data_IF_856169378832
#
_entry.id   IF_856169378832
#
_cell.length_a   1.000
_cell.length_b   1.000
_cell.length_c   1.000
_cell.angle_alpha   90.00
_cell.angle_beta   90.00
_cell.angle_gamma   90.00
#
_symmetry.space_group_name_H-M   'P 1'
#
loop_
_entity.id
_entity.type
_entity.pdbx_description
1 polymer ?
#
# COMPACT_ATOMS: atom_id res chain seq x y z
N UNK A 1 2.59 -5.26 -18.73
CA UNK A 1 1.82 -4.19 -18.36
C UNK A 1 3.42 -3.21 -17.99
N UNK A 2 4.51 -3.19 -19.22
CA UNK A 2 5.66 -2.27 -18.88
C UNK A 2 5.32 -1.20 -18.70
N UNK A 3 6.11 -0.69 -17.89
CA UNK A 3 6.41 1.25 -17.43
C UNK A 3 5.37 1.59 -16.79
N UNK A 4 3.97 0.77 -16.26
CA UNK A 4 2.68 1.11 -15.75
C UNK A 4 3.03 1.09 -14.34
N UNK A 5 2.82 2.19 -13.51
CA UNK A 5 3.10 1.96 -12.09
C UNK A 5 1.89 1.51 -11.40
N UNK A 6 2.22 0.72 -10.40
CA UNK A 6 1.77 -0.57 -9.61
C UNK A 6 1.36 -0.01 -7.70
N UNK A 7 0.44 0.08 -6.99
CA UNK A 7 0.49 0.04 -5.62
C UNK A 7 -0.40 -1.27 -5.22
N UNK A 8 0.55 -1.42 -4.70
CA UNK A 8 -0.41 -3.30 -3.73
C UNK A 8 -0.94 -2.84 -2.17
N UNK A 9 -2.01 -3.36 -1.71
CA UNK A 9 -2.68 -2.76 -0.11
C UNK A 9 -2.99 -4.66 -0.37
N UNK A 10 -3.17 -4.99 1.76
CA UNK A 10 -3.39 -5.83 2.04
C UNK A 10 -4.38 -5.77 3.42
N UNK A 11 -4.84 -6.87 3.60
CA UNK A 11 -5.96 -6.80 5.13
C UNK A 11 -5.32 -8.25 6.10
N UNK A 12 -4.84 -7.95 6.90
CA UNK A 12 -4.77 -9.37 7.85
C UNK A 12 -5.27 -9.27 9.25
N UNK A 13 -5.58 -10.35 9.73
CA UNK A 13 -6.15 -10.40 11.19
C UNK A 13 -5.25 -9.91 12.70
N UNK A 14 -4.04 -10.18 12.50
CA UNK A 14 -2.84 -9.89 13.09
C UNK A 14 -1.97 -8.86 13.02
N UNK A 15 -1.47 -7.93 13.76
CA UNK A 15 -0.78 -7.10 13.63
C UNK A 15 1.01 -7.36 12.54
N UNK A 16 1.56 -8.51 12.67
CA UNK A 16 2.48 -9.03 12.16
C UNK A 16 2.38 -10.32 11.34
N UNK A 17 1.15 -10.92 10.98
CA UNK A 17 0.45 -12.15 9.97
C UNK A 17 0.52 -11.45 9.15
N UNK A 18 1.47 -11.02 7.90
CA UNK A 18 1.98 -10.68 6.84
C UNK A 18 1.41 -9.61 5.73
N UNK A 19 0.98 -8.83 7.29
CA UNK A 19 1.65 -7.50 6.58
C UNK A 19 1.96 -6.38 5.76
N UNK A 20 3.73 -6.64 5.81
CA UNK A 20 4.56 -6.45 4.83
C UNK A 20 4.82 -7.76 3.70
N UNK A 21 5.00 -8.55 4.43
CA UNK A 21 5.15 -10.04 3.35
C UNK A 21 4.55 -10.05 2.38
N UNK A 22 3.16 -10.10 2.84
CA UNK A 22 2.03 -10.12 1.33
C UNK A 22 2.22 -9.18 0.36
N UNK A 23 2.79 -7.76 0.64
CA UNK A 23 2.84 -6.79 0.14
C UNK A 23 4.23 -6.98 -0.72
N UNK A 24 4.78 -7.70 0.12
CA UNK A 24 6.16 -8.05 -0.74
C UNK A 24 6.15 -8.88 -1.80
N UNK A 25 5.76 -9.71 -1.69
CA UNK A 25 5.47 -10.74 -2.27
C UNK A 25 4.46 -10.67 -3.96
N UNK A 26 3.21 -9.65 -3.21
CA UNK A 26 2.21 -9.45 -4.22
C UNK A 26 3.30 -8.47 -5.36
N UNK A 27 4.26 -7.72 -5.02
CA UNK A 27 5.40 -7.20 -6.12
C UNK A 27 6.46 -7.91 -7.38
N UNK A 28 6.47 -8.93 -6.73
CA UNK A 28 6.97 -9.66 -7.52
C UNK A 28 6.40 -10.33 -9.00
N UNK A 29 5.22 -10.70 -9.32
CA UNK A 29 4.66 -11.02 -10.13
C UNK A 29 4.20 -9.29 -11.10
N UNK A 30 4.68 -8.20 -10.04
CA UNK A 30 4.26 -6.83 -11.09
C UNK A 30 5.89 -6.65 -11.53
N UNK A 31 6.36 -7.04 -11.15
CA UNK A 31 8.01 -6.13 -11.15
C UNK A 31 7.83 -7.12 -12.37
N UNK A 32 7.80 -8.54 -12.96
CA UNK A 32 8.24 -9.39 -13.57
C UNK A 32 7.21 -8.91 -14.99
N UNK A 33 5.79 -8.35 -14.77
CA UNK A 33 5.21 -7.97 -16.23
C UNK A 33 5.87 -6.41 -16.19
N UNK A 34 6.71 -5.85 -15.50
CA UNK A 34 7.17 -4.68 -15.91
C UNK A 34 6.86 -3.36 -15.22
N UNK A 35 6.06 -3.14 -14.41
CA UNK A 35 5.68 -2.75 -13.50
C UNK A 35 6.65 -1.61 -12.56
N UNK A 36 5.92 -0.63 -12.65
CA UNK A 36 7.03 0.11 -11.69
C UNK A 36 6.33 0.35 -10.34
N UNK A 37 6.80 -0.39 -9.18
CA UNK A 37 6.39 -0.56 -7.99
C UNK A 37 6.23 1.03 -7.37
N UNK A 38 5.16 1.21 -6.52
CA UNK A 38 5.09 2.37 -5.85
C UNK A 38 4.36 2.05 -4.37
N UNK A 39 5.19 2.36 -3.46
CA UNK A 39 4.91 2.03 -1.90
C UNK A 39 4.24 3.52 -1.17
N UNK A 40 4.66 3.53 -0.13
CA UNK A 40 3.54 4.83 0.34
C UNK A 40 5.55 5.36 1.02
N UNK A 41 6.12 6.67 1.44
CA UNK A 41 6.90 7.59 1.53
C UNK A 41 6.84 7.90 2.73
N UNK A 42 7.75 7.71 4.28
CA UNK A 42 7.65 8.13 5.43
C UNK A 42 7.40 9.61 5.45
N UNK A 43 7.33 10.41 4.32
CA UNK A 43 6.68 11.93 4.05
C UNK A 43 5.85 12.07 4.21
N UNK A 44 4.74 10.50 4.41
CA UNK A 44 3.48 10.75 4.97
C UNK A 44 3.24 10.35 6.48
N UNK A 45 2.88 11.49 7.10
CA UNK A 45 3.20 11.47 8.47
C UNK A 45 2.25 10.11 9.20
N UNK A 46 1.40 9.57 8.93
CA UNK A 46 0.93 8.30 9.04
C UNK A 46 1.61 7.50 9.47
N UNK A 47 2.66 6.97 8.50
CA UNK A 47 3.43 5.55 8.65
C UNK A 47 4.34 5.55 9.99
N UNK A 48 4.43 6.99 10.37
CA UNK A 48 5.23 7.04 11.61
C UNK A 48 4.67 6.72 13.32
N UNK A 49 3.40 7.49 12.98
CA UNK A 49 2.49 6.97 14.56
C UNK A 49 1.45 6.03 14.20
N UNK A 50 1.37 5.36 13.03
CA UNK A 50 -0.06 4.32 13.14
C UNK A 50 0.10 3.43 13.89
N UNK A 51 -0.56 2.95 14.53
CA UNK A 51 -0.07 1.64 15.23
C UNK A 51 -1.17 0.46 15.35
N UNK A 52 -1.50 0.49 14.00
CA UNK A 52 -2.58 -0.93 13.48
C UNK A 52 -2.10 -0.46 12.33
N UNK A 53 -2.84 -1.42 10.39
CA UNK A 53 -2.19 -1.02 9.19
C UNK A 53 -1.47 -0.06 8.90
N UNK A 54 -1.05 -0.42 7.88
CA UNK A 54 0.08 0.73 7.05
C UNK A 54 1.78 0.55 7.13
N UNK A 55 2.45 0.52 5.80
CA UNK A 55 3.74 0.02 6.05
C UNK A 55 3.96 0.82 5.00
N UNK A 56 5.30 0.89 4.67
CA UNK A 56 5.98 1.72 3.53
C UNK A 56 5.98 1.07 2.02
N UNK A 57 5.88 -0.35 2.26
CA UNK A 57 5.16 -1.41 0.97
C UNK A 57 3.85 -1.00 -0.14
N UNK A 58 3.08 -0.74 0.51
CA UNK A 58 1.66 -0.37 0.63
C UNK A 58 0.75 -0.21 1.95
N UNK A 59 -0.54 0.04 1.31
CA UNK A 59 -1.81 0.21 2.64
C UNK A 59 -2.49 -0.94 3.41
N UNK A 60 -2.55 -1.04 4.56
CA UNK A 60 -2.61 -2.40 5.09
C UNK A 60 -3.91 -1.26 5.84
N UNK A 61 -4.55 -2.74 6.56
CA UNK A 61 -5.83 -2.86 7.63
C UNK A 61 -5.58 -4.04 8.32
N UNK A 62 -5.79 -3.88 9.83
CA UNK A 62 -5.70 -5.29 10.91
C UNK A 62 -7.12 -4.90 11.74
N UNK A 63 -7.32 -5.92 10.74
CA UNK A 63 -8.70 -6.44 11.19
C UNK A 63 -9.15 -7.11 12.66
N UNK A 64 -8.24 -7.62 13.20
CA UNK A 64 -8.37 -7.87 14.61
C UNK A 64 -9.38 -9.51 14.04
N UNK A 65 -9.11 -10.39 15.53
CA UNK A 65 -9.78 -11.86 15.70
C UNK A 65 -11.57 -11.55 15.20
N UNK A 66 -12.03 -10.69 15.26
CA UNK A 66 -13.58 -10.29 14.82
C UNK A 66 -13.20 -9.67 13.65
N UNK A 67 -12.30 -9.46 12.86
CA UNK A 67 -12.62 -9.65 11.51
C UNK A 67 -13.42 -7.88 10.98
N UNK A 68 -13.15 -6.85 11.86
CA UNK A 68 -13.70 -5.19 11.71
C UNK A 68 -13.23 -4.97 10.19
N UNK A 69 -13.91 -4.58 9.28
CA UNK A 69 -13.48 -4.16 7.91
C UNK A 69 -13.61 -3.16 8.31
N UNK A 70 -13.81 -2.06 8.94
CA UNK A 70 -13.51 -0.59 9.01
C UNK A 70 -12.08 -0.25 9.33
N UNK A 71 -11.60 0.09 8.76
CA UNK A 71 -10.16 1.27 8.95
C UNK A 71 -10.15 1.78 9.56
N UNK A 72 -8.56 2.08 10.71
CA UNK A 72 -8.56 2.81 11.42
C UNK A 72 -8.35 4.59 10.03
N UNK A 73 -7.98 5.64 11.33
CA UNK A 73 -8.05 7.00 10.54
C UNK A 73 -7.03 7.17 10.06
N UNK A 74 -5.37 6.27 10.35
CA UNK A 74 -4.37 6.37 9.78
C UNK A 74 -4.54 5.45 8.81
N UNK A 75 -4.72 4.51 9.02
CA UNK A 75 -4.67 3.30 7.70
C UNK A 75 -5.79 4.02 6.18
N UNK A 76 -6.58 4.71 6.36
CA UNK A 76 -7.68 5.28 5.90
C UNK A 76 -6.80 6.69 4.98
N UNK A 77 -5.65 7.05 5.86
CA UNK A 77 -5.03 8.50 5.25
C UNK A 77 -3.94 7.81 4.38
N UNK A 78 -3.32 7.00 4.89
CA UNK A 78 -2.45 6.08 4.20
C UNK A 78 -2.91 5.19 3.01
N UNK A 79 -3.93 4.46 2.70
CA UNK A 79 -4.79 4.46 1.43
C UNK A 79 -5.11 5.22 0.28
N UNK A 80 -5.47 6.69 1.31
CA UNK A 80 -5.48 7.45 -0.51
C UNK A 80 -4.60 8.20 -0.25
N UNK A 81 -3.15 8.16 0.61
CA UNK A 81 -1.67 8.77 0.25
C UNK A 81 -1.57 7.72 -1.11
N UNK A 82 -1.58 6.36 -0.94
CA UNK A 82 -1.11 5.53 -2.07
C UNK A 82 -1.78 5.57 -3.26
N UNK A 83 -3.27 5.93 -3.45
CA UNK A 83 -4.25 5.67 -4.23
C UNK A 83 -3.84 7.19 -5.30
N UNK A 84 -3.08 8.17 -4.45
CA UNK A 84 -3.51 9.68 -5.05
C UNK A 84 -1.67 9.32 -5.69
N UNK A 85 -0.87 8.91 -4.86
CA UNK A 85 0.50 8.52 -5.76
C UNK A 85 0.75 7.70 -6.60
N UNK A 86 0.09 6.83 -6.77
CA UNK A 86 -0.33 5.77 -7.92
C UNK A 86 -0.97 6.79 -9.33
N UNK A 87 -2.00 7.41 -8.61
CA UNK A 87 -2.28 8.41 -10.22
C UNK A 87 -1.69 9.50 -10.42
N UNK A 88 -1.16 10.36 -9.62
CA UNK A 88 0.40 11.04 -9.87
C UNK A 88 0.91 10.40 -10.99
N UNK A 89 2.03 9.33 -10.14
CA UNK A 89 2.57 8.72 -11.52
C UNK A 89 2.29 8.47 -12.61
N UNK A 90 0.97 7.82 -12.46
CA UNK A 90 0.50 7.39 -13.55
C UNK A 90 0.39 8.55 -14.86
N UNK A 91 -0.69 9.51 -14.66
CA UNK A 91 -0.48 10.99 -15.07
C UNK A 91 0.56 11.28 -15.67
N UNK A 92 1.99 11.11 -15.13
CA UNK A 92 3.09 11.71 -15.12
C UNK A 92 3.45 10.95 -16.45
N UNK A 93 3.51 9.67 -16.58
CA UNK A 93 4.08 8.85 -17.31
C UNK A 93 3.40 8.67 -18.90
N UNK A 94 2.09 9.31 -18.75
CA UNK A 94 1.01 9.32 -19.62
C UNK A 94 1.34 10.02 -20.58
N UNK A 95 2.57 10.91 -20.33
CA UNK A 95 2.45 12.17 -21.04
C UNK A 95 3.77 11.21 -22.78
N UNK A 96 3.52 12.03 -23.38
CA UNK A 96 4.20 11.80 -24.59
C UNK A 96 5.39 11.89 -24.56
#
# INVERSE_FOLDING_TARGET
MAGKPAGVFTSTASMHGGQESTLLSMHLPLLHHGCLIVGIPFTEAALSHTTSGGTPYGASHVSGAGGDPQPSEDEALLARALGRRVADIARRLASP
#
